data_IF_194767205371
#
_entry.id   IF_194767205371
#
_cell.length_a   1.000
_cell.length_b   1.000
_cell.length_c   1.000
_cell.angle_alpha   90.00
_cell.angle_beta   90.00
_cell.angle_gamma   90.00
#
_symmetry.space_group_name_H-M   'P 1'
#
loop_
_entity.id
_entity.type
_entity.pdbx_description
1 polymer ?
#
# COMPACT_ATOMS: atom_id res chain seq x y z
N UNK A 1 1.84 -14.02 17.16
CA UNK A 1 1.98 -12.33 16.21
C UNK A 1 1.06 -13.02 15.21
N UNK A 2 1.42 -14.01 14.85
CA UNK A 2 0.47 -14.36 13.34
C UNK A 2 -1.12 -14.53 13.27
N UNK A 3 -1.42 -15.26 14.32
CA UNK A 3 -3.06 -15.33 14.36
C UNK A 3 -3.72 -14.25 14.73
N UNK A 4 -3.42 -12.98 15.56
CA UNK A 4 -4.04 -11.95 15.41
C UNK A 4 -3.88 -11.03 14.32
N UNK A 5 -2.81 -10.75 13.70
CA UNK A 5 -2.76 -10.62 12.55
C UNK A 5 -3.71 -11.14 11.64
N UNK A 6 -3.67 -12.45 11.18
CA UNK A 6 -4.55 -13.12 10.31
C UNK A 6 -6.11 -13.16 10.81
N UNK A 7 -6.33 -12.71 11.79
CA UNK A 7 -7.78 -12.48 11.73
C UNK A 7 -8.20 -11.24 11.96
N UNK A 8 -7.28 -9.93 11.61
CA UNK A 8 -7.93 -8.80 11.37
C UNK A 8 -7.61 -9.07 9.65
N UNK A 9 -6.98 -9.48 9.22
CA UNK A 9 -6.75 -9.83 7.06
C UNK A 9 -8.33 -10.17 7.01
N UNK A 10 -8.39 -11.28 7.69
CA UNK A 10 -10.01 -11.77 7.04
C UNK A 10 -11.21 -11.37 7.71
N UNK A 11 -11.13 -10.14 8.64
CA UNK A 11 -12.04 -9.18 8.48
C UNK A 11 -12.08 -7.96 7.47
N UNK A 12 -10.69 -7.26 7.33
CA UNK A 12 -10.34 -6.71 6.28
C UNK A 12 -10.66 -7.35 4.82
N UNK A 13 -10.29 -8.02 4.35
CA UNK A 13 -10.63 -9.11 3.13
C UNK A 13 -12.24 -8.78 3.17
N UNK A 14 -12.99 -9.94 3.99
CA UNK A 14 -14.39 -9.77 3.88
C UNK A 14 -15.09 -8.80 3.31
N UNK A 15 -15.04 -7.20 4.15
CA UNK A 15 -15.15 -6.29 3.89
C UNK A 15 -14.77 -5.45 2.99
N UNK A 16 -13.54 -5.72 2.20
CA UNK A 16 -13.16 -5.48 0.75
C UNK A 16 -14.07 -6.14 -0.47
N UNK A 17 -14.51 -7.32 -0.05
CA UNK A 17 -15.19 -8.58 -1.25
C UNK A 17 -13.68 -9.23 -2.00
N UNK A 18 -12.42 -9.76 -0.94
CA UNK A 18 -11.87 -10.48 -1.09
C UNK A 18 -11.53 -11.22 0.13
N UNK A 19 -10.99 -12.80 -0.50
CA UNK A 19 -11.08 -14.50 0.83
C UNK A 19 -9.08 -13.82 0.66
N UNK A 20 -9.17 -14.07 2.22
CA UNK A 20 -8.06 -14.40 2.36
C UNK A 20 -6.94 -15.45 2.90
N UNK A 21 -8.26 -17.11 2.22
CA UNK A 21 -7.75 -18.09 2.12
C UNK A 21 -6.99 -18.18 1.32
N UNK A 22 -5.90 -18.81 1.91
CA UNK A 22 -4.44 -19.66 1.08
C UNK A 22 -3.87 -17.80 0.94
N UNK A 23 -3.72 -17.15 1.86
CA UNK A 23 -2.86 -15.79 2.09
C UNK A 23 -1.55 -16.65 2.72
N UNK A 24 -0.51 -15.46 2.28
CA UNK A 24 1.08 -15.88 2.79
C UNK A 24 1.46 -14.13 3.72
N UNK A 25 1.94 -14.52 5.02
CA UNK A 25 2.25 -13.34 5.09
C UNK A 25 4.08 -12.73 4.87
N UNK A 26 4.11 -11.86 4.01
CA UNK A 26 5.39 -11.30 3.44
C UNK A 26 6.21 -11.05 4.31
N UNK A 27 5.64 -10.18 5.27
CA UNK A 27 6.13 -9.34 6.23
C UNK A 27 5.85 -9.18 7.99
N UNK A 28 5.41 -9.74 9.02
CA UNK A 28 4.92 -8.87 10.03
C UNK A 28 5.73 -8.35 10.91
N UNK A 29 5.22 -6.78 11.10
CA UNK A 29 6.52 -6.13 11.85
C UNK A 29 5.44 -4.49 12.13
N UNK A 30 5.98 -3.37 12.16
CA UNK A 30 4.53 -2.00 12.14
C UNK A 30 3.75 -1.99 11.36
N UNK A 31 3.98 -2.84 9.90
CA UNK A 31 2.73 -3.16 9.07
C UNK A 31 3.07 -4.28 8.67
N UNK A 32 2.02 -5.11 8.79
CA UNK A 32 1.92 -6.31 8.30
C UNK A 32 1.67 -6.33 7.03
N UNK A 33 2.56 -7.20 6.47
CA UNK A 33 2.66 -7.33 5.01
C UNK A 33 1.64 -8.72 4.28
N UNK A 34 0.34 -8.87 3.56
CA UNK A 34 -0.14 -9.79 3.45
C UNK A 34 -0.13 -9.93 2.09
N UNK A 35 0.66 -10.96 1.56
CA UNK A 35 0.01 -11.90 0.06
C UNK A 35 -1.47 -12.18 0.25
N UNK A 36 -2.53 -11.67 -0.66
CA UNK A 36 -3.44 -12.83 -0.67
C UNK A 36 -3.24 -14.02 -1.65
N UNK A 37 -4.63 -15.03 -1.91
CA UNK A 37 -3.76 -15.97 -2.66
C UNK A 37 -3.00 -16.21 -3.74
N UNK A 38 -2.24 -17.03 -3.74
CA UNK A 38 -1.51 -17.24 -5.35
C UNK A 38 -2.16 -16.67 -6.31
N UNK A 39 -1.65 -16.01 -7.41
CA UNK A 39 -2.27 -15.63 -8.59
C UNK A 39 -3.41 -14.22 -8.39
N UNK A 40 -3.71 -13.82 -7.37
CA UNK A 40 -4.34 -12.59 -7.45
C UNK A 40 -3.50 -11.35 -7.51
N UNK A 41 -2.48 -11.29 -7.23
CA UNK A 41 -1.56 -10.36 -7.67
C UNK A 41 -2.05 -9.35 -6.39
N UNK A 42 -2.34 -9.76 -5.44
CA UNK A 42 -2.88 -8.77 -4.23
C UNK A 42 -2.07 -8.31 -3.11
N UNK A 43 -1.52 -7.53 -2.82
CA UNK A 43 -1.09 -7.12 -1.28
C UNK A 43 -1.42 -6.62 -0.31
N UNK A 44 -1.37 -6.68 0.60
CA UNK A 44 -2.69 -6.55 1.91
C UNK A 44 -1.70 -5.53 2.94
N UNK A 45 -1.59 -4.09 2.96
CA UNK A 45 -1.18 -3.54 3.96
C UNK A 45 -1.99 -3.26 5.51
N UNK A 46 -1.43 -3.84 6.63
CA UNK A 46 -2.22 -3.48 7.62
C UNK A 46 -1.55 -2.97 8.69
N UNK A 47 -1.84 -1.84 8.53
CA UNK A 47 -1.15 -0.91 9.38
C UNK A 47 -1.46 -0.55 11.10
N UNK A 48 -0.83 -0.30 11.74
CA UNK A 48 -1.20 0.09 13.40
C UNK A 48 -2.48 1.05 14.09
N UNK A 49 -2.75 0.63 14.73
CA UNK A 49 -4.12 1.45 15.12
C UNK A 49 -3.25 2.78 15.24
N UNK A 50 -4.73 3.36 14.91
CA UNK A 50 -4.81 5.30 14.86
C UNK A 50 -4.06 5.54 13.76
N UNK A 51 -3.52 4.65 13.00
CA UNK A 51 -2.74 5.06 11.52
C UNK A 51 -4.06 5.33 10.16
N UNK A 52 -5.15 5.24 10.48
CA UNK A 52 -6.05 5.72 9.76
C UNK A 52 -5.77 6.61 8.39
N UNK A 53 -5.13 8.03 8.89
CA UNK A 53 -4.74 9.29 7.81
C UNK A 53 -3.92 9.33 7.38
N UNK A 54 -2.54 8.03 7.81
CA UNK A 54 -1.79 7.97 7.86
C UNK A 54 -1.44 6.88 6.36
N UNK A 55 -2.82 6.05 6.40
CA UNK A 55 -2.69 4.84 5.52
C UNK A 55 -3.52 5.80 3.92
N UNK A 56 -4.58 6.48 4.59
CA UNK A 56 -5.51 7.07 3.26
C UNK A 56 -4.43 8.47 2.36
N UNK A 57 -3.58 8.85 3.08
CA UNK A 57 -2.87 9.57 2.88
C UNK A 57 -1.62 9.49 1.77
N UNK A 58 -0.80 7.99 2.49
CA UNK A 58 -0.13 6.74 1.50
C UNK A 58 -0.80 7.05 0.12
N UNK A 59 -2.39 6.10 0.24
CA UNK A 59 -2.93 5.85 -0.88
C UNK A 59 -3.03 6.97 -2.18
N UNK A 60 -3.12 8.34 -1.68
CA UNK A 60 -3.62 9.54 -1.97
C UNK A 60 -2.36 9.80 -3.10
N UNK A 61 -1.18 10.18 -2.26
CA UNK A 61 -0.17 10.22 -3.19
C UNK A 61 0.38 9.19 -4.02
N UNK A 62 0.19 7.57 -3.74
CA UNK A 62 0.17 6.71 -4.67
C UNK A 62 -0.62 6.64 -5.76
N UNK A 63 -1.81 6.85 -5.63
CA UNK A 63 -2.48 7.34 -6.78
C UNK A 63 -2.19 8.23 -7.93
N UNK A 64 -1.87 9.87 -7.11
CA UNK A 64 -1.18 10.62 -7.74
C UNK A 64 0.21 10.60 -8.31
N UNK A 65 0.90 9.80 -7.75
CA UNK A 65 2.12 9.28 -8.67
C UNK A 65 1.50 8.10 -9.94
N UNK A 66 1.15 7.56 -9.96
CA UNK A 66 0.29 6.47 -10.51
C UNK A 66 -0.03 7.25 -11.99
N UNK A 67 -1.24 8.25 -11.44
CA UNK A 67 -1.49 9.24 -12.69
C UNK A 67 -0.18 9.74 -13.35
N UNK A 68 0.24 10.66 -12.66
CA UNK A 68 1.93 11.17 -13.15
C UNK A 68 2.97 10.51 -13.90
N UNK A 69 2.32 9.31 -14.09
CA UNK A 69 3.67 8.06 -15.06
C UNK A 69 4.49 7.76 -14.01
N UNK A 70 5.03 7.97 -12.76
CA UNK A 70 5.87 7.55 -12.36
C UNK A 70 5.68 6.42 -11.88
N UNK A 71 6.62 5.69 -11.88
CA UNK A 71 6.78 3.90 -11.67
C UNK A 71 6.86 3.61 -10.12
N UNK A 72 5.66 3.86 -9.75
CA UNK A 72 5.28 3.74 -8.26
C UNK A 72 4.51 2.03 -7.92
N UNK A 73 4.55 1.88 -6.71
CA UNK A 73 3.31 0.69 -6.64
C UNK A 73 1.96 1.65 -6.72
N UNK A 74 1.06 0.55 -7.25
CA UNK A 74 -0.31 0.84 -7.78
C UNK A 74 -1.25 0.46 -6.79
N UNK A 75 -1.58 1.08 -5.84
CA UNK A 75 -2.95 0.78 -4.71
C UNK A 75 -4.26 -0.01 -5.67
N UNK A 76 -5.07 -0.64 -5.28
CA UNK A 76 -5.97 -1.19 -6.01
C UNK A 76 -7.11 -0.12 -6.03
N UNK A 77 -8.38 -0.01 -7.16
CA UNK A 77 -9.14 0.93 -7.80
C UNK A 77 -10.27 0.57 -6.67
N UNK A 78 -10.28 0.52 -5.14
CA UNK A 78 -11.54 0.48 -4.11
C UNK A 78 -11.37 0.85 -3.04
N UNK A 79 -12.36 1.78 -2.66
CA UNK A 79 -12.21 2.68 -1.53
C UNK A 79 -11.54 1.82 -0.20
N UNK A 80 -10.47 2.83 0.07
CA UNK A 80 -9.23 2.39 0.88
C UNK A 80 -8.79 3.52 1.86
N UNK A 81 -8.46 3.12 3.12
CA UNK A 81 -8.35 2.14 3.70
C UNK A 81 -9.40 1.41 4.38
N UNK A 82 -9.16 0.32 4.02
CA UNK A 82 -10.33 -0.50 4.56
C UNK A 82 -10.09 -0.93 6.73
N UNK A 83 -11.14 -0.24 7.29
CA UNK A 83 -10.74 -0.47 8.95
C UNK A 83 -11.42 -2.23 9.23
N UNK A 84 -10.56 -2.56 10.45
CA UNK A 84 -11.03 -3.41 11.46
C UNK A 84 -10.19 -3.71 12.63
N UNK A 85 -10.82 -3.35 13.93
CA UNK A 85 -10.37 -3.77 14.37
C UNK A 85 -9.44 -2.98 15.30
N UNK A 86 -9.34 -1.63 14.74
CA UNK A 86 -8.64 0.01 15.12
C UNK A 86 -7.96 -0.05 13.93
N UNK A 87 -7.71 -0.96 13.08
CA UNK A 87 -6.43 -1.13 12.65
C UNK A 87 -6.40 -0.91 10.78
N UNK A 88 -6.47 0.00 10.11
CA UNK A 88 -5.95 0.85 8.75
C UNK A 88 -5.29 -0.45 8.13
N UNK A 89 -6.63 -0.84 6.36
CA UNK A 89 -5.58 -1.81 5.79
C UNK A 89 -5.66 -0.86 4.53
N UNK A 90 -4.72 -0.99 3.58
CA UNK A 90 -4.43 -1.03 2.42
C UNK A 90 -4.32 -2.36 1.34
N UNK A 91 -4.89 -1.74 0.21
CA UNK A 91 -4.70 -2.71 -0.98
C UNK A 91 -4.34 -2.15 -2.38
N UNK A 92 -2.74 -3.56 -2.72
CA UNK A 92 -2.12 -3.00 -3.72
C UNK A 92 -1.79 -4.22 -5.02
N UNK A 93 -1.72 -3.72 -5.63
CA UNK A 93 -0.79 -4.63 -6.84
C UNK A 93 0.21 -5.08 -6.55
N UNK A 94 0.20 -6.28 -6.57
CA UNK A 94 1.60 -6.99 -6.23
C UNK A 94 2.80 -6.76 -7.36
N UNK A 95 3.52 -6.41 -6.50
CA UNK A 95 4.69 -6.62 -7.88
C UNK A 95 5.52 -7.60 -8.15
N UNK A 96 6.20 -7.94 -9.07
CA UNK A 96 6.91 -8.71 -9.70
C UNK A 96 7.79 -9.02 -8.82
N UNK A 97 8.89 -10.33 -9.03
CA UNK A 97 9.70 -10.38 -7.97
C UNK A 97 11.09 -9.48 -8.09
N UNK A 98 11.36 -8.94 -7.47
CA UNK A 98 12.48 -7.92 -7.27
C UNK A 98 13.95 -8.42 -8.16
N UNK A 99 14.48 -7.22 -8.70
CA UNK A 99 15.49 -7.11 -10.09
C UNK A 99 16.22 -6.28 -9.76
N UNK A 100 17.16 -6.74 -10.02
CA UNK A 100 18.72 -5.53 -9.50
C UNK A 100 18.19 -4.25 -10.23
N UNK A 101 18.61 -3.44 -9.49
CA UNK A 101 18.09 -1.58 -10.41
C UNK A 101 19.67 -1.70 -11.79
N UNK A 102 18.52 -1.54 -12.83
CA UNK A 102 19.67 -1.22 -14.11
C UNK A 102 20.25 0.13 -13.74
N UNK A 103 21.35 -0.30 -14.44
CA UNK A 103 22.78 0.79 -14.41
C UNK A 103 22.04 1.99 -14.70
N UNK A 104 20.91 2.52 -15.07
CA UNK A 104 20.47 3.64 -15.56
C UNK A 104 20.08 4.20 -14.01
N UNK A 105 19.66 3.82 -12.74
CA UNK A 105 19.44 3.83 -11.54
C UNK A 105 18.41 4.50 -11.50
N UNK A 106 18.01 5.04 -9.98
CA UNK A 106 16.76 6.10 -9.86
C UNK A 106 16.42 7.74 -10.52
N UNK A 107 17.85 7.96 -10.95
CA UNK A 107 18.00 9.58 -11.06
C UNK A 107 17.34 10.03 -11.98
N UNK A 108 17.01 9.64 -13.39
CA UNK A 108 15.74 9.45 -14.04
C UNK A 108 14.21 9.96 -13.39
N UNK A 109 14.06 8.96 -12.57
CA UNK A 109 12.58 8.54 -11.90
C UNK A 109 12.53 9.84 -10.61
N UNK A 110 13.93 10.04 -9.74
CA UNK A 110 13.94 11.45 -8.87
C UNK A 110 13.43 12.65 -9.35
N UNK A 111 14.45 12.52 -10.66
CA UNK A 111 13.79 13.81 -11.51
C UNK A 111 12.47 13.94 -12.01
N UNK A 112 11.76 13.23 -12.81
CA UNK A 112 10.69 13.38 -13.11
C UNK A 112 9.79 13.55 -12.00
N UNK A 113 9.91 12.71 -10.60
CA UNK A 113 9.11 13.05 -9.28
C UNK A 113 8.91 14.58 -9.26
N UNK A 114 10.33 15.09 -9.16
CA UNK A 114 10.61 16.36 -8.29
C UNK A 114 10.05 17.54 -9.21
N UNK A 115 9.86 17.41 -10.62
CA UNK A 115 9.08 17.91 -11.70
C UNK A 115 7.60 18.39 -11.74
N UNK A 116 7.08 17.26 -10.82
CA UNK A 116 5.60 17.23 -10.54
C UNK A 116 5.08 18.25 -10.36
N UNK A 117 3.62 18.92 -11.23
CA UNK A 117 3.17 20.17 -10.14
C UNK A 117 2.47 18.96 -9.28
N UNK A 118 2.57 19.40 -7.46
CA UNK A 118 1.88 19.44 -6.48
C UNK A 118 0.74 19.77 -6.13
N UNK A 119 -0.53 18.85 -6.89
CA UNK A 119 -1.99 18.80 -6.29
C UNK A 119 -2.28 19.43 -4.72
N UNK A 120 -2.82 20.76 -4.43
CA UNK A 120 -3.18 21.51 -3.60
C UNK A 120 -3.84 20.74 -2.50
N UNK A 121 -4.54 19.59 -3.38
CA UNK A 121 -5.72 18.67 -2.18
C UNK A 121 -4.63 17.65 -2.15
N UNK A 122 -3.04 17.26 -2.48
CA UNK A 122 -2.55 16.25 -2.01
C UNK A 122 -2.21 16.45 -0.40
N UNK A 123 -2.43 15.25 0.49
CA UNK A 123 -2.13 15.67 2.06
C UNK A 123 -0.90 15.46 2.77
N UNK A 124 0.47 16.03 1.93
CA UNK A 124 1.76 16.31 2.26
C UNK A 124 1.53 16.86 3.59
N UNK A 125 2.71 16.23 3.84
CA UNK A 125 2.86 16.87 5.33
C UNK A 125 4.18 17.60 5.36
N UNK A 126 4.35 18.82 5.93
CA UNK A 126 5.11 19.66 6.03
C UNK A 126 6.64 18.54 6.17
N UNK A 127 7.67 18.76 6.23
CA UNK A 127 9.10 18.04 6.03
C UNK A 127 9.45 17.70 7.49
N UNK A 128 8.81 18.80 8.91
CA UNK A 128 9.01 18.68 9.86
C UNK A 128 7.80 18.67 10.79
N UNK A 129 7.80 18.15 11.21
CA UNK A 129 6.60 18.19 12.71
C UNK A 129 6.62 16.62 13.42
#
# INVERSE_FOLDING_TARGET
MTSRSLAVLRRITALAGFSADGAEPIRLAENDIWRLAPGTGVVVRIAREGQAEAAAREVAIARWLATSGVPAVRPLPIDQPVLAAGRPATFWEELPPHRPSTEKGPAPVLRHLHDLPIPNDLPLRPPWT
#
